data_IF_824894956241
#
_entry.id   IF_824894956241
#
_cell.length_a   1.000
_cell.length_b   1.000
_cell.length_c   1.000
_cell.angle_alpha   90.00
_cell.angle_beta   90.00
_cell.angle_gamma   90.00
#
_symmetry.space_group_name_H-M   'P 1'
#
loop_
_entity.id
_entity.type
_entity.pdbx_description
1 polymer ?
#
# COMPACT_ATOMS: atom_id res chain seq x y z
N UNK A 1 10.12 14.04 41.20
CA UNK A 1 10.45 14.38 39.89
C UNK A 1 11.18 15.75 40.03
N UNK A 2 12.59 15.74 40.11
CA UNK A 2 13.15 16.80 39.58
C UNK A 2 12.51 17.80 38.47
N UNK A 3 11.85 19.25 38.24
CA UNK A 3 11.64 19.91 36.85
C UNK A 3 12.34 19.41 35.24
N UNK A 4 13.70 19.43 35.51
CA UNK A 4 14.54 18.91 34.71
C UNK A 4 13.84 17.58 34.05
N UNK A 5 13.88 16.70 35.10
CA UNK A 5 13.67 15.64 34.74
C UNK A 5 12.03 15.09 34.15
N UNK A 6 11.50 15.73 34.19
CA UNK A 6 9.70 15.90 33.53
C UNK A 6 10.21 16.82 32.14
N UNK A 7 10.75 18.02 32.22
CA UNK A 7 11.53 18.44 30.65
C UNK A 7 11.88 17.19 29.71
N UNK A 8 12.69 16.40 30.39
CA UNK A 8 13.57 15.32 29.37
C UNK A 8 12.64 14.28 28.96
N UNK A 9 11.73 13.96 30.06
CA UNK A 9 10.98 12.77 29.81
C UNK A 9 10.07 13.51 28.54
N UNK A 10 9.37 14.67 28.77
CA UNK A 10 8.74 15.18 27.78
C UNK A 10 9.20 15.06 26.21
N UNK A 11 10.05 15.57 26.03
CA UNK A 11 11.03 15.62 25.22
C UNK A 11 10.90 14.82 24.37
N UNK A 12 12.09 13.77 25.05
CA UNK A 12 12.29 12.26 24.87
C UNK A 12 10.44 11.07 23.88
N UNK A 13 9.64 11.40 24.56
CA UNK A 13 8.33 11.24 24.93
C UNK A 13 8.03 11.64 23.15
N UNK A 14 7.86 13.13 22.98
CA UNK A 14 7.53 13.86 21.82
C UNK A 14 8.42 13.21 20.59
N UNK A 15 9.91 13.60 21.11
CA UNK A 15 10.89 12.92 19.75
C UNK A 15 10.55 11.19 19.61
N UNK A 16 10.05 10.09 20.31
CA UNK A 16 9.63 8.84 20.03
C UNK A 16 8.62 9.00 18.88
N UNK A 17 7.59 9.80 19.35
CA UNK A 17 6.40 9.59 19.23
C UNK A 17 6.15 10.33 17.06
N UNK A 18 7.46 11.56 17.23
CA UNK A 18 8.03 11.79 15.83
C UNK A 18 8.53 10.56 14.84
N UNK A 19 9.10 10.03 15.47
CA UNK A 19 10.06 8.97 14.86
C UNK A 19 9.38 7.70 14.49
N UNK A 20 7.74 7.30 15.62
CA UNK A 20 6.67 6.47 14.87
C UNK A 20 6.25 6.81 13.93
N UNK A 21 5.79 8.10 13.96
CA UNK A 21 4.89 8.85 13.05
C UNK A 21 5.58 8.72 11.94
N UNK A 22 6.84 9.16 11.55
CA UNK A 22 7.66 9.25 10.29
C UNK A 22 7.68 6.96 9.67
N UNK A 23 8.15 6.54 10.87
CA UNK A 23 8.13 4.78 10.62
C UNK A 23 6.74 4.47 9.81
N UNK A 24 5.59 4.63 10.46
CA UNK A 24 4.40 4.75 9.88
C UNK A 24 4.33 5.23 8.93
N UNK A 25 4.54 5.99 8.66
CA UNK A 25 3.29 7.40 7.38
C UNK A 25 4.30 7.77 5.93
N UNK A 26 5.95 7.49 6.37
CA UNK A 26 6.62 7.88 5.37
C UNK A 26 6.37 7.25 4.96
N UNK A 27 7.20 7.18 3.03
CA UNK A 27 6.92 6.36 1.94
C UNK A 27 7.70 5.15 2.03
N UNK A 28 6.77 4.13 2.05
CA UNK A 28 7.45 3.12 1.98
C UNK A 28 7.59 1.89 3.83
N UNK A 29 6.92 2.99 4.49
CA UNK A 29 6.56 2.30 5.80
C UNK A 29 6.06 1.13 6.02
N UNK A 30 5.33 0.89 7.74
CA UNK A 30 5.22 -0.21 7.87
C UNK A 30 3.50 -0.12 7.33
N UNK A 31 2.77 0.63 7.17
CA UNK A 31 1.46 0.85 6.96
C UNK A 31 1.37 0.26 5.58
N UNK A 32 2.33 0.73 4.41
CA UNK A 32 2.56 0.42 3.27
C UNK A 32 3.18 -0.74 2.89
N UNK A 33 3.83 -1.25 3.82
CA UNK A 33 4.46 -2.94 3.60
C UNK A 33 3.23 -3.75 4.10
N UNK A 34 2.33 -3.42 5.04
CA UNK A 34 1.96 -4.55 5.56
C UNK A 34 0.39 -4.70 4.56
N UNK A 35 -0.12 -3.63 4.33
CA UNK A 35 -1.17 -3.45 2.74
C UNK A 35 -0.22 -4.08 1.54
N UNK A 36 0.80 -4.00 1.36
CA UNK A 36 1.12 -4.47 0.00
C UNK A 36 1.34 -6.07 0.67
N UNK A 37 1.90 -6.54 1.64
CA UNK A 37 1.43 -7.69 2.25
C UNK A 37 0.15 -8.73 2.24
N UNK A 38 -0.96 -8.08 2.46
CA UNK A 38 -1.83 -8.42 3.03
C UNK A 38 -2.47 -8.57 0.93
N UNK A 39 -2.46 -7.54 0.33
CA UNK A 39 -2.75 -7.64 -1.04
C UNK A 39 -2.24 -8.04 -2.37
N UNK A 40 -1.34 -7.92 -2.18
CA UNK A 40 -0.40 -8.97 -3.23
C UNK A 40 -0.33 -10.83 -3.09
N UNK A 41 -0.62 -11.26 -1.70
CA UNK A 41 -1.04 -13.09 -1.99
C UNK A 41 -2.20 -13.14 -2.76
N UNK A 42 -3.83 -12.51 -2.42
CA UNK A 42 -4.64 -12.08 -2.96
C UNK A 42 -4.97 -11.47 -4.09
N UNK A 43 -4.24 -10.77 -4.80
CA UNK A 43 -3.90 -10.69 -6.10
C UNK A 43 -3.64 -11.51 -7.36
N UNK A 44 -2.68 -12.10 -6.77
CA UNK A 44 -1.72 -13.21 -7.03
C UNK A 44 -2.53 -14.09 -7.15
N UNK A 45 -3.75 -14.92 -5.99
CA UNK A 45 -5.22 -15.65 -6.30
C UNK A 45 -5.51 -15.23 -7.25
N UNK A 46 -5.93 -14.11 -7.08
CA UNK A 46 -6.98 -13.53 -8.50
C UNK A 46 -6.42 -13.86 -9.68
N UNK A 47 -5.10 -13.47 -10.24
CA UNK A 47 -4.62 -13.85 -11.30
C UNK A 47 -4.47 -14.78 -11.83
N UNK A 48 -4.29 -16.17 -11.08
CA UNK A 48 -3.79 -17.40 -10.76
C UNK A 48 -4.91 -18.14 -11.62
N UNK A 49 -6.44 -17.52 -10.92
CA UNK A 49 -7.62 -18.22 -11.25
C UNK A 49 -8.64 -17.64 -12.50
N UNK A 50 -8.38 -16.26 -12.43
CA UNK A 50 -8.59 -15.44 -13.92
C UNK A 50 -7.66 -15.79 -15.11
N UNK A 51 -6.68 -15.99 -14.93
CA UNK A 51 -5.60 -15.71 -15.94
C UNK A 51 -5.67 -14.26 -16.32
N UNK A 52 -5.81 -13.46 -15.76
CA UNK A 52 -5.55 -11.97 -16.02
C UNK A 52 -4.69 -11.66 -15.30
N UNK A 53 -4.13 -10.55 -15.27
CA UNK A 53 -3.11 -9.18 -15.10
C UNK A 53 -3.31 -8.66 -14.57
N UNK A 54 -4.90 -8.20 -14.29
CA UNK A 54 -5.61 -7.34 -13.58
C UNK A 54 -5.30 -6.93 -11.79
N UNK A 55 -5.24 -6.66 -10.64
CA UNK A 55 -4.93 -6.58 -9.66
C UNK A 55 -6.63 -6.05 -9.24
N UNK A 56 -7.50 -6.79 -8.03
CA UNK A 56 -8.71 -6.97 -7.83
C UNK A 56 -8.85 -5.72 -6.35
N UNK A 57 -7.67 -5.74 -5.87
CA UNK A 57 -7.58 -5.02 -4.82
C UNK A 57 -6.32 -3.98 -5.05
N UNK A 58 -6.70 -2.44 -5.02
CA UNK A 58 -5.73 -1.67 -4.87
C UNK A 58 -4.44 -1.36 -4.36
N UNK A 59 -3.32 -1.45 -5.16
CA UNK A 59 -2.16 -1.48 -4.64
C UNK A 59 -1.94 0.19 -3.71
N UNK A 60 -1.23 0.07 -2.57
CA UNK A 60 -0.97 0.96 -1.93
C UNK A 60 -0.21 2.50 -2.13
N UNK A 61 0.62 2.20 -2.80
CA UNK A 61 0.70 3.16 -4.23
C UNK A 61 0.41 3.10 -5.35
N UNK A 62 -0.67 3.57 -5.79
CA UNK A 62 -1.01 3.94 -7.21
C UNK A 62 0.12 5.41 -7.58
N UNK A 63 1.22 5.24 -7.86
CA UNK A 63 1.74 6.07 -8.69
C UNK A 63 1.46 6.38 -9.87
N UNK A 64 -0.06 7.50 -9.80
CA UNK A 64 -0.48 7.82 -11.26
C UNK A 64 -0.98 7.03 -12.00
N UNK A 65 -1.71 5.96 -11.75
CA UNK A 65 -2.57 5.63 -13.27
C UNK A 65 -4.24 5.07 -12.06
N UNK A 66 -4.91 6.44 -12.24
CA UNK A 66 -6.15 5.78 -12.26
C UNK A 66 -6.04 5.39 -14.32
N UNK A 67 -5.98 4.08 -13.71
CA UNK A 67 -6.32 3.27 -15.17
C UNK A 67 -7.69 3.18 -15.25
N UNK A 68 -8.01 4.28 -15.81
CA UNK A 68 -9.79 4.43 -16.46
C UNK A 68 -10.62 3.10 -15.99
N UNK A 69 -11.62 2.09 -15.82
CA UNK A 69 -12.58 1.21 -15.90
C UNK A 69 -12.85 1.54 -17.14
N UNK A 70 -12.03 0.68 -18.14
CA UNK A 70 -12.03 0.95 -19.76
C UNK A 70 -11.52 0.25 -20.61
N UNK A 71 -10.55 -0.91 -20.31
CA UNK A 71 -9.75 -1.56 -21.51
C UNK A 71 -10.75 -2.95 -21.04
N UNK A 72 -11.66 -2.34 -21.93
CA UNK A 72 -12.66 -3.67 -22.95
C UNK A 72 -11.37 -4.01 -24.52
N UNK A 73 -9.97 -4.74 -23.43
CA UNK A 73 -9.74 -6.08 -24.48
C UNK A 73 -10.24 -7.08 -24.12
N UNK A 74 -11.71 -7.10 -24.17
CA UNK A 74 -12.51 -8.14 -24.68
C UNK A 74 -12.47 -8.46 -26.39
N UNK A 75 -12.14 -9.69 -26.58
CA UNK A 75 -12.26 -10.06 -27.67
C UNK A 75 -12.18 -10.10 -29.05
N UNK A 76 -11.89 -9.40 -29.75
CA UNK A 76 -12.16 -9.20 -31.40
C UNK A 76 -10.95 -9.98 -31.99
N UNK A 77 -11.09 -11.55 -32.00
CA UNK A 77 -10.07 -12.57 -33.00
C UNK A 77 -10.94 -13.32 -33.06
N UNK A 78 -12.53 -13.43 -32.91
CA UNK A 78 -12.90 -14.58 -33.16
C UNK A 78 -13.32 -14.59 -34.73
N UNK A 79 -12.86 -15.35 -35.72
CA UNK A 79 -13.37 -15.06 -37.08
C UNK A 79 -12.27 -15.00 -37.87
N UNK A 80 -11.69 -15.88 -38.96
CA UNK A 80 -12.65 -17.02 -39.40
C UNK A 80 -12.48 -17.04 -40.66
N UNK A 81 -11.75 -17.99 -41.63
CA UNK A 81 -11.30 -18.44 -42.72
C UNK A 81 -9.77 -17.98 -43.03
#
# INVERSE_FOLDING_TARGET
MKPITKVFLVIGALVLSLVIWGLFFNGGGVLETAWTALTTPVNNTWKSVTGGTTNILPQFKETGTASDTGSLDADKNMGGN
#
